data_IF_942550368886
#
_entry.id   IF_942550368886
#
_cell.length_a   1.000
_cell.length_b   1.000
_cell.length_c   1.000
_cell.angle_alpha   90.00
_cell.angle_beta   90.00
_cell.angle_gamma   90.00
#
_symmetry.space_group_name_H-M   'P 1'
#
loop_
_entity.id
_entity.type
_entity.pdbx_description
1 polymer ?
#
# COMPACT_ATOMS: atom_id res chain seq x y z
N UNK A 1 -6.44 22.46 6.92
CA UNK A 1 -7.58 21.82 6.01
C UNK A 1 -5.94 21.68 4.81
N UNK A 2 -4.73 21.92 4.58
CA UNK A 2 -4.22 21.50 3.63
C UNK A 2 -3.73 19.72 3.45
N UNK A 3 -3.37 19.44 4.49
CA UNK A 3 -2.65 18.58 5.12
C UNK A 3 -3.52 16.83 4.31
N UNK A 4 -4.90 17.14 5.10
CA UNK A 4 -6.47 16.29 4.27
C UNK A 4 -5.94 15.85 2.94
N UNK A 5 -5.61 17.02 2.23
CA UNK A 5 -6.10 16.59 0.62
C UNK A 5 -4.88 15.94 0.22
N UNK A 6 -3.42 16.66 0.71
CA UNK A 6 -2.68 15.67 0.40
C UNK A 6 -2.35 14.33 0.55
N UNK A 7 -2.83 13.60 1.79
CA UNK A 7 -3.05 12.23 2.16
C UNK A 7 -3.78 11.45 1.42
N UNK A 8 -5.42 12.16 0.99
CA UNK A 8 -6.19 12.05 0.81
C UNK A 8 -5.90 11.65 -1.48
N UNK A 9 -5.02 12.29 -2.03
CA UNK A 9 -4.37 12.06 -3.10
C UNK A 9 -3.60 10.56 -2.93
N UNK A 10 -2.33 11.08 -2.06
CA UNK A 10 -1.72 10.08 -1.76
C UNK A 10 -2.25 8.42 -1.96
N UNK A 11 -3.49 8.35 -0.85
CA UNK A 11 -4.12 7.23 -0.60
C UNK A 11 -5.08 6.45 -1.61
N UNK A 12 -5.36 7.87 -3.07
CA UNK A 12 -6.03 7.07 -4.22
C UNK A 12 -5.23 6.38 -5.32
N UNK A 13 -4.06 6.62 -5.09
CA UNK A 13 -2.88 6.95 -6.05
C UNK A 13 -2.32 5.11 -5.26
N UNK A 14 -2.00 5.14 -3.88
CA UNK A 14 -1.91 3.73 -3.29
C UNK A 14 -2.66 2.43 -3.99
N UNK A 15 -3.85 3.36 -3.91
CA UNK A 15 -5.19 1.92 -3.82
C UNK A 15 -4.97 1.49 -5.47
N UNK A 16 -4.48 2.15 -6.77
CA UNK A 16 -4.64 2.12 -7.68
C UNK A 16 -3.64 1.38 -8.18
N UNK A 17 -2.67 1.61 -7.60
CA UNK A 17 -1.52 0.73 -7.60
C UNK A 17 -1.70 -0.83 -6.96
N UNK A 18 -2.06 -0.58 -5.77
CA UNK A 18 -2.51 -2.17 -4.70
C UNK A 18 -3.24 -2.86 -6.28
N UNK A 19 -4.85 -2.45 -6.80
CA UNK A 19 -5.42 -2.65 -7.39
C UNK A 19 -4.72 -3.34 -8.40
N UNK A 20 -3.69 -2.54 -9.05
CA UNK A 20 -3.12 -3.27 -10.32
C UNK A 20 -2.16 -4.44 -9.88
N UNK A 21 -1.35 -4.42 -8.87
CA UNK A 21 -0.62 -5.54 -8.79
C UNK A 21 -1.53 -6.55 -8.34
N UNK A 22 -2.80 -6.82 -7.62
CA UNK A 22 -3.55 -7.66 -7.37
C UNK A 22 -4.15 -7.95 -8.52
N UNK A 23 -4.93 -7.24 -9.10
CA UNK A 23 -4.96 -8.00 -11.07
C UNK A 23 -4.35 -8.56 -11.48
N UNK A 24 -2.75 -8.41 -11.60
CA UNK A 24 -1.96 -8.99 -12.54
C UNK A 24 -1.62 -10.28 -11.42
N UNK A 25 -1.39 -9.92 -10.65
CA UNK A 25 -1.02 -11.54 -9.62
C UNK A 25 -2.60 -12.58 -10.15
N UNK A 26 -3.54 -11.88 -10.04
CA UNK A 26 -4.86 -12.89 -10.42
C UNK A 26 -4.97 -13.52 -12.08
N UNK A 27 -4.24 -12.99 -12.75
CA UNK A 27 -3.59 -13.21 -13.65
C UNK A 27 -5.10 -12.61 -15.06
N UNK A 28 -5.48 -11.84 -14.49
CA UNK A 28 -5.88 -10.76 -15.53
C UNK A 28 -5.55 -10.04 -16.26
N UNK A 29 -4.35 -9.34 -15.95
CA UNK A 29 -3.54 -8.83 -16.36
C UNK A 29 -2.37 -9.30 -17.04
N UNK A 30 -2.00 -9.83 -17.92
CA UNK A 30 -0.51 -10.28 -18.16
C UNK A 30 0.78 -9.78 -18.70
N UNK A 31 0.92 -8.39 -18.10
CA UNK A 31 2.47 -7.94 -18.28
C UNK A 31 1.61 -6.78 -17.30
N UNK A 32 2.98 -6.78 -16.53
CA UNK A 32 3.60 -5.81 -15.66
C UNK A 32 4.74 -4.54 -16.32
N UNK A 33 4.62 -3.39 -16.08
CA UNK A 33 5.61 -2.52 -16.08
C UNK A 33 6.39 -2.67 -14.68
N UNK A 34 7.70 -3.90 -15.64
CA UNK A 34 8.83 -4.02 -14.26
C UNK A 34 9.95 -3.40 -15.45
N UNK A 35 10.70 -2.51 -14.80
CA UNK A 35 11.98 -2.31 -15.35
C UNK A 35 13.38 -2.75 -14.93
N UNK A 36 12.79 -3.41 -13.73
CA UNK A 36 14.17 -4.12 -12.74
C UNK A 36 13.84 -5.63 -13.16
N UNK A 37 12.87 -5.85 -13.51
CA UNK A 37 12.49 -7.71 -14.08
C UNK A 37 12.59 -8.81 -12.77
N UNK A 38 12.88 -7.94 -11.20
CA UNK A 38 12.49 -9.07 -10.55
C UNK A 38 11.38 -9.04 -10.18
N UNK A 39 10.12 -8.19 -10.49
CA UNK A 39 9.10 -7.99 -9.50
C UNK A 39 8.27 -9.26 -9.58
N UNK A 40 8.11 -10.21 -11.07
CA UNK A 40 7.64 -11.41 -11.02
C UNK A 40 7.85 -12.42 -9.88
N UNK A 41 9.49 -12.47 -9.79
CA UNK A 41 10.02 -13.19 -8.96
C UNK A 41 9.25 -12.80 -7.71
N UNK A 42 9.16 -11.41 -7.47
CA UNK A 42 8.66 -11.45 -5.76
C UNK A 42 7.30 -11.39 -5.72
N UNK A 43 6.43 -11.07 -6.59
CA UNK A 43 5.06 -11.49 -6.22
C UNK A 43 4.30 -12.79 -6.51
N UNK A 44 5.71 -13.72 -6.98
CA UNK A 44 5.09 -15.03 -6.75
C UNK A 44 5.86 -15.67 -6.04
N UNK A 45 7.25 -15.08 -4.93
CA UNK A 45 7.51 -15.58 -3.89
C UNK A 45 6.85 -16.07 -3.17
N UNK A 46 6.75 -17.10 -2.24
CA UNK A 46 6.55 -17.28 -0.60
C UNK A 46 5.96 -16.41 0.32
N UNK A 47 6.95 -15.23 0.23
CA UNK A 47 6.87 -14.03 0.89
C UNK A 47 5.36 -13.29 0.50
N UNK A 48 4.94 -13.45 -0.42
CA UNK A 48 3.89 -12.69 -1.39
C UNK A 48 2.56 -12.79 -0.73
N UNK A 49 2.66 -14.68 -0.01
CA UNK A 49 0.86 -14.42 1.05
C UNK A 49 1.42 -14.59 2.34
N UNK A 50 0.58 -14.11 3.13
CA UNK A 50 0.77 -13.44 4.38
C UNK A 50 -0.45 -13.88 4.98
N UNK A 51 -0.21 -15.12 5.87
CA UNK A 51 -1.34 -15.65 6.56
C UNK A 51 -2.53 -16.30 5.62
N UNK A 52 -1.96 -16.74 4.27
CA UNK A 52 -2.86 -16.89 3.07
C UNK A 52 -3.70 -15.93 2.39
N UNK A 53 -3.32 -14.86 2.59
CA UNK A 53 -3.88 -13.35 2.01
C UNK A 53 -2.72 -12.85 1.32
N UNK A 54 -3.00 -12.52 -0.16
CA UNK A 54 -2.07 -11.55 -0.93
C UNK A 54 -1.69 -10.45 0.01
N UNK A 55 -0.45 -10.28 -0.35
CA UNK A 55 0.41 -8.93 0.46
C UNK A 55 -0.06 -7.79 -0.27
N UNK A 56 -0.47 -8.00 -1.91
CA UNK A 56 -1.36 -7.12 -2.50
C UNK A 56 -2.87 -6.54 -2.16
N UNK A 57 -3.71 -7.20 -1.93
CA UNK A 57 -4.77 -7.34 -0.98
C UNK A 57 -4.51 -6.25 0.18
N UNK A 58 -3.36 -7.04 1.44
CA UNK A 58 -3.39 -6.12 2.25
C UNK A 58 -3.26 -5.02 2.37
N UNK A 59 -2.45 -4.21 1.65
CA UNK A 59 -1.83 -2.99 0.86
C UNK A 59 -3.29 -2.50 0.48
N UNK A 60 -4.17 -3.12 -0.74
CA UNK A 60 -4.94 -2.28 -1.06
C UNK A 60 -6.00 -2.24 0.38
N UNK A 61 -6.17 -2.89 0.92
CA UNK A 61 -7.16 -2.32 2.31
C UNK A 61 -6.72 -1.31 2.97
N UNK A 62 -5.55 -1.29 3.57
CA UNK A 62 -4.77 -0.36 3.92
C UNK A 62 -4.45 0.90 3.38
N UNK A 63 -4.61 0.99 1.99
CA UNK A 63 -4.81 2.57 1.11
C UNK A 63 -6.20 2.83 1.36
N UNK A 64 -6.82 2.33 1.20
CA UNK A 64 -8.74 2.27 1.14
C UNK A 64 -8.95 2.73 2.43
N UNK A 65 -8.64 1.91 3.43
CA UNK A 65 -8.61 2.50 4.99
C UNK A 65 -8.40 4.21 5.07
N UNK A 66 -6.97 4.77 4.48
CA UNK A 66 -6.13 5.62 4.53
C UNK A 66 -7.06 6.56 3.94
N UNK A 67 -7.73 6.51 2.82
CA UNK A 67 -8.20 7.11 2.26
C UNK A 67 -9.97 7.48 2.83
N UNK A 68 -10.53 6.84 3.30
CA UNK A 68 -11.84 6.74 3.95
C UNK A 68 -11.49 7.38 5.67
N UNK A 69 -10.45 7.32 5.94
CA UNK A 69 -9.86 7.91 7.05
C UNK A 69 -9.39 9.99 6.89
N UNK A 70 -8.41 9.75 5.50
CA UNK A 70 -8.46 11.26 4.78
C UNK A 70 -9.61 12.27 4.88
N UNK A 71 -10.87 11.27 4.06
CA UNK A 71 -11.81 12.11 3.56
C UNK A 71 -12.90 12.81 5.30
N UNK A 72 -12.91 11.34 5.82
CA UNK A 72 -13.66 11.87 7.62
C UNK A 72 -12.85 13.36 7.97
N UNK A 73 -11.36 12.71 7.74
CA UNK A 73 -10.71 14.34 8.74
C UNK A 73 -10.34 15.44 7.63
N UNK A 74 -11.00 15.71 6.71
CA UNK A 74 -11.14 16.80 5.56
C UNK A 74 -13.07 17.61 6.05
N UNK A 75 -13.68 16.84 6.80
CA UNK A 75 -14.86 17.22 6.85
C UNK A 75 -14.81 18.09 8.39
N UNK A 76 -15.60 19.43 8.31
CA UNK A 76 -15.47 20.44 9.09
C UNK A 76 -15.68 19.68 10.42
N UNK A 77 -16.66 18.94 10.65
CA UNK A 77 -16.62 18.44 12.29
C UNK A 77 -15.87 17.90 12.95
N UNK A 78 -14.70 17.41 12.42
CA UNK A 78 -13.73 16.75 12.66
C UNK A 78 -12.15 17.58 12.05
N UNK A 79 -12.08 18.31 11.72
CA UNK A 79 -10.70 19.32 11.15
C UNK A 79 -10.20 19.30 12.33
N UNK A 80 -10.61 19.89 13.70
CA UNK A 80 -9.83 20.64 14.91
C UNK A 80 -9.69 19.24 15.80
N UNK A 81 -9.89 17.89 15.26
CA UNK A 81 -9.16 16.68 16.27
C UNK A 81 -8.51 16.56 16.41
N UNK A 82 -7.16 16.39 16.88
CA UNK A 82 -6.13 15.67 17.21
C UNK A 82 -6.20 14.07 16.52
N UNK A 83 -7.49 13.37 17.05
CA UNK A 83 -7.88 11.73 16.99
C UNK A 83 -7.67 11.45 15.31
N UNK A 84 -8.34 12.04 14.48
CA UNK A 84 -7.96 11.95 12.94
C UNK A 84 -6.88 11.83 12.44
N UNK A 85 -5.97 12.93 12.82
CA UNK A 85 -4.29 12.67 12.91
C UNK A 85 -3.44 12.20 12.87
N UNK A 86 -3.87 11.76 15.01
CA UNK A 86 -2.97 10.25 15.28
C UNK A 86 -3.11 9.43 14.85
N UNK A 87 -4.74 8.82 13.91
CA UNK A 87 -4.93 7.92 13.43
C UNK A 87 -4.27 7.70 12.08
N UNK A 88 -4.39 8.57 11.47
CA UNK A 88 -3.57 8.65 10.43
C UNK A 88 -1.96 8.42 10.50
N UNK A 89 -1.32 8.39 11.24
CA UNK A 89 -0.10 8.58 11.75
C UNK A 89 0.04 7.24 11.99
N UNK A 90 -0.25 6.52 12.79
CA UNK A 90 -0.74 5.22 13.02
C UNK A 90 -1.04 4.26 12.43
N UNK A 91 -1.52 4.74 11.53
CA UNK A 91 -1.99 3.49 10.09
C UNK A 91 -0.43 3.97 8.97
N UNK A 92 0.08 5.31 8.85
CA UNK A 92 0.82 5.42 7.98
C UNK A 92 2.45 4.81 8.34
N UNK A 93 2.62 4.82 10.01
CA UNK A 93 3.26 4.42 10.53
C UNK A 93 3.71 2.84 10.28
N UNK A 94 2.21 1.98 10.80
CA UNK A 94 2.35 0.86 10.24
C UNK A 94 2.55 0.47 8.72
N UNK A 95 1.84 0.94 7.92
CA UNK A 95 2.35 0.67 6.79
C UNK A 95 3.14 1.28 6.37
N UNK A 96 4.59 2.11 6.87
CA UNK A 96 5.83 2.09 6.74
C UNK A 96 6.62 0.77 7.17
N UNK A 97 6.47 0.15 7.80
CA UNK A 97 7.00 -0.81 8.80
C UNK A 97 6.69 -2.37 8.22
N UNK A 98 5.20 -2.09 7.64
CA UNK A 98 5.23 -3.45 6.49
C UNK A 98 6.08 -3.19 5.33
N UNK A 99 5.93 -2.11 4.89
CA UNK A 99 6.81 -1.64 3.78
C UNK A 99 8.31 -1.92 3.85
N UNK A 100 8.97 -1.86 4.90
CA UNK A 100 10.27 -1.80 5.61
C UNK A 100 10.63 -3.70 5.47
N UNK A 101 9.78 -4.10 6.18
CA UNK A 101 9.77 -5.60 5.88
C UNK A 101 9.60 -5.90 4.88
N UNK A 102 9.23 -5.95 3.88
CA UNK A 102 8.77 -6.28 2.58
C UNK A 102 10.44 -6.09 1.93
N UNK A 103 11.07 -4.75 1.86
CA UNK A 103 11.62 -4.31 1.15
C UNK A 103 13.05 -5.40 1.88
N UNK A 104 13.09 -5.45 2.85
CA UNK A 104 14.19 -6.28 3.60
C UNK A 104 13.92 -7.82 2.94
N UNK A 105 13.20 -8.75 2.82
CA UNK A 105 13.00 -9.45 2.20
C UNK A 105 13.37 -9.87 0.64
N UNK A 106 12.66 -8.73 0.13
CA UNK A 106 13.39 -8.36 -1.22
C UNK A 106 15.05 -8.49 -1.50
N UNK A 107 15.93 -7.38 -0.61
CA UNK A 107 16.97 -7.43 -0.92
C UNK A 107 18.02 -8.52 -0.74
N UNK A 108 17.20 -8.87 1.06
CA UNK A 108 18.35 -9.64 1.67
C UNK A 108 17.76 -10.82 1.32
N UNK A 109 16.74 -11.80 1.14
CA UNK A 109 16.25 -13.04 0.80
C UNK A 109 16.37 -13.10 -0.69
N UNK A 110 15.29 -12.36 -1.30
CA UNK A 110 14.72 -12.89 -2.67
C UNK A 110 15.59 -12.11 -3.67
N UNK A 111 16.77 -11.50 -3.25
CA UNK A 111 17.77 -10.60 -4.42
C UNK A 111 17.01 -10.04 -5.27
N UNK A 112 15.99 -9.78 -5.22
CA UNK A 112 15.07 -9.19 -6.42
C UNK A 112 14.52 -8.06 -6.57
N UNK A 113 13.92 -6.70 -6.79
CA UNK A 113 13.81 -5.91 -6.44
C UNK A 113 12.51 -5.35 -7.52
N UNK A 114 10.89 -4.97 -6.42
CA UNK A 114 10.09 -4.70 -7.38
C UNK A 114 9.95 -3.17 -7.20
N UNK A 115 10.19 -1.87 -8.03
CA UNK A 115 10.11 -1.20 -8.51
C UNK A 115 8.59 -0.74 -7.69
N UNK A 116 7.29 -1.63 -7.70
CA UNK A 116 6.11 -0.75 -7.31
C UNK A 116 6.63 -1.26 -5.77
#
# INVERSE_FOLDING_TARGET
MTYGMGAAAASLIGVFVSAYLWLHKIGFIGTMVCSTGGCRTVQFSPYSMFLGVDVALIGLVGYVVLLVVSLVAIHPTYADARRPAAILLGLSAGAVLFTARLKYLEFFVIGAVCQW
#
